data_IF_100717901808
#
_entry.id   IF_100717901808
#
_cell.length_a   1.000
_cell.length_b   1.000
_cell.length_c   1.000
_cell.angle_alpha   90.00
_cell.angle_beta   90.00
_cell.angle_gamma   90.00
#
_symmetry.space_group_name_H-M   'P 1'
#
loop_
_entity.id
_entity.type
_entity.pdbx_description
1 polymer ?
#
# COMPACT_ATOMS: atom_id res chain seq x y z
N UNK A 1 43.78 -6.33 -39.86
CA UNK A 1 42.34 -7.88 -40.46
C UNK A 1 41.21 -7.06 -40.21
N UNK A 2 40.84 -6.15 -40.23
CA UNK A 2 39.88 -5.41 -42.04
C UNK A 2 38.90 -4.89 -40.93
N UNK A 3 38.51 -3.59 -40.27
CA UNK A 3 37.85 -2.43 -41.67
C UNK A 3 36.25 -3.21 -42.04
N UNK A 4 35.19 -2.75 -41.42
CA UNK A 4 34.81 -1.20 -41.78
C UNK A 4 33.39 -0.20 -41.33
N UNK A 5 33.41 0.59 -40.77
CA UNK A 5 32.18 1.38 -40.44
C UNK A 5 31.96 2.13 -42.41
N UNK A 6 31.27 3.13 -42.08
CA UNK A 6 29.59 3.39 -41.92
C UNK A 6 28.93 3.66 -43.04
N UNK A 7 27.88 4.47 -42.62
CA UNK A 7 26.63 5.35 -43.47
C UNK A 7 25.17 4.88 -42.79
N UNK A 8 24.56 6.03 -43.43
CA UNK A 8 24.15 7.18 -43.50
C UNK A 8 23.20 7.87 -42.98
N UNK A 9 23.06 9.32 -42.44
CA UNK A 9 21.74 9.84 -42.63
C UNK A 9 21.80 10.56 -44.16
N UNK A 10 20.42 10.94 -44.06
CA UNK A 10 19.94 12.13 -44.30
C UNK A 10 18.76 13.10 -43.84
N UNK A 11 19.48 14.52 -43.47
CA UNK A 11 18.92 15.69 -43.75
C UNK A 11 17.37 16.29 -44.64
N UNK A 12 16.77 17.04 -44.15
CA UNK A 12 16.17 18.34 -43.94
C UNK A 12 15.39 18.49 -45.53
N UNK A 13 14.06 19.20 -45.29
CA UNK A 13 13.94 20.33 -45.98
C UNK A 13 13.07 21.18 -45.28
N UNK A 14 13.72 22.28 -45.28
CA UNK A 14 12.78 24.02 -44.84
C UNK A 14 12.30 23.86 -46.21
N UNK A 15 10.99 24.75 -46.52
CA UNK A 15 10.52 25.45 -47.40
C UNK A 15 9.66 26.76 -46.50
N UNK A 16 9.56 27.98 -46.95
CA UNK A 16 9.84 29.20 -46.78
C UNK A 16 8.44 29.49 -47.64
N UNK A 17 7.65 30.58 -47.18
CA UNK A 17 7.26 32.16 -48.18
C UNK A 17 5.91 31.73 -48.81
N UNK A 18 5.25 32.83 -48.35
CA UNK A 18 4.03 33.37 -49.06
C UNK A 18 3.36 34.35 -48.34
N UNK A 19 3.87 35.76 -47.79
CA UNK A 19 3.00 36.71 -47.38
C UNK A 19 1.82 37.33 -48.45
N UNK A 20 1.20 37.81 -48.08
CA UNK A 20 -0.19 38.55 -49.23
C UNK A 20 -0.92 39.23 -48.14
N UNK A 21 -0.91 41.00 -48.00
CA UNK A 21 -1.91 41.93 -48.04
C UNK A 21 -2.78 42.00 -48.24
N UNK A 22 -4.22 42.69 -47.67
CA UNK A 22 -5.46 42.77 -48.47
C UNK A 22 -6.64 43.29 -47.54
N UNK A 23 -6.17 44.60 -47.44
CA UNK A 23 -6.93 45.97 -46.78
C UNK A 23 -8.42 45.52 -46.67
N UNK A 24 -9.18 46.32 -45.58
CA UNK A 24 -10.27 46.78 -45.84
C UNK A 24 -11.46 46.70 -44.92
N UNK A 25 -12.45 47.58 -44.36
CA UNK A 25 -13.59 48.06 -43.80
C UNK A 25 -14.42 47.51 -43.30
N UNK A 26 -14.69 47.57 -42.21
CA UNK A 26 -15.88 48.72 -41.50
C UNK A 26 -17.22 47.68 -41.79
N UNK A 27 -17.77 47.52 -40.52
CA UNK A 27 -19.06 48.13 -39.85
C UNK A 27 -19.11 47.44 -39.01
N UNK A 28 -19.63 48.46 -37.94
CA UNK A 28 -20.25 48.54 -36.60
C UNK A 28 -21.44 47.89 -36.78
N UNK A 29 -21.84 47.01 -35.82
CA UNK A 29 -23.08 47.27 -35.11
C UNK A 29 -23.45 45.86 -33.68
N UNK A 30 -23.14 46.41 -32.88
CA UNK A 30 -23.99 46.32 -31.39
C UNK A 30 -23.89 45.26 -30.46
N UNK A 31 -23.38 45.80 -29.39
CA UNK A 31 -23.20 45.80 -28.09
C UNK A 31 -24.24 44.39 -27.51
N UNK A 32 -24.26 43.45 -27.17
CA UNK A 32 -24.35 42.08 -26.11
C UNK A 32 -23.36 42.01 -25.36
N UNK A 33 -23.36 42.33 -24.44
CA UNK A 33 -22.47 41.62 -23.23
C UNK A 33 -23.31 40.67 -22.08
N UNK A 34 -22.86 39.88 -23.10
CA UNK A 34 -22.75 38.67 -22.18
C UNK A 34 -21.99 38.23 -21.53
N UNK A 35 -22.07 38.69 -19.87
CA UNK A 35 -21.45 38.08 -18.57
C UNK A 35 -21.72 36.06 -18.48
N UNK A 36 -21.21 35.63 -19.57
CA UNK A 36 -21.20 34.35 -19.08
C UNK A 36 -20.31 33.86 -17.34
N UNK A 37 -21.03 34.63 -16.45
CA UNK A 37 -21.00 33.78 -15.35
C UNK A 37 -20.90 32.64 -15.71
N UNK A 38 -18.93 32.10 -15.40
CA UNK A 38 -18.58 31.15 -15.37
C UNK A 38 -18.59 30.93 -13.74
N UNK A 39 -20.04 30.44 -13.13
CA UNK A 39 -19.75 29.60 -11.91
C UNK A 39 -18.52 28.37 -11.61
N UNK A 40 -17.46 29.33 -11.23
CA UNK A 40 -16.64 28.50 -10.70
C UNK A 40 -17.91 27.55 -9.75
N UNK A 41 -17.90 26.58 -9.63
CA UNK A 41 -18.42 25.34 -8.92
C UNK A 41 -17.64 25.34 -8.32
N UNK A 42 -17.22 25.79 -6.86
CA UNK A 42 -16.51 26.01 -5.84
C UNK A 42 -16.97 24.81 -5.10
N UNK A 43 -16.05 23.36 -5.80
CA UNK A 43 -16.38 22.38 -4.65
C UNK A 43 -16.16 22.66 -3.05
N UNK A 44 -17.40 22.36 -2.51
CA UNK A 44 -17.38 22.95 -1.09
C UNK A 44 -15.97 21.55 -0.05
N UNK A 45 -15.65 20.76 -1.25
CA UNK A 45 -14.42 19.85 -0.34
C UNK A 45 -13.08 20.30 -0.68
N UNK A 46 -12.99 21.50 -1.13
CA UNK A 46 -11.56 21.77 -1.83
C UNK A 46 -11.45 23.45 -1.19
N UNK A 47 -12.98 24.07 -0.41
CA UNK A 47 -12.40 24.99 0.46
C UNK A 47 -11.68 25.19 1.82
N UNK A 48 -10.38 26.32 1.73
CA UNK A 48 -9.69 26.23 2.41
C UNK A 48 -9.42 25.99 3.94
N UNK A 49 -11.11 26.98 4.14
CA UNK A 49 -11.60 26.30 5.56
C UNK A 49 -12.27 25.36 5.74
N UNK A 50 -12.54 24.11 4.75
CA UNK A 50 -12.94 22.90 4.79
C UNK A 50 -11.88 22.13 5.40
N UNK A 51 -10.23 21.82 4.42
CA UNK A 51 -9.29 20.78 4.58
C UNK A 51 -8.56 21.52 5.70
N UNK A 52 -8.79 23.07 6.42
CA UNK A 52 -8.65 22.76 7.64
C UNK A 52 -9.08 22.89 9.05
N UNK A 53 -10.32 22.89 8.87
CA UNK A 53 -11.09 21.64 9.51
C UNK A 53 -11.25 20.20 9.74
N UNK A 54 -10.78 19.59 8.54
CA UNK A 54 -11.07 17.91 8.43
C UNK A 54 -9.19 18.01 9.07
N UNK A 55 -8.10 19.05 9.30
CA UNK A 55 -7.04 18.46 9.29
C UNK A 55 -6.65 18.56 10.84
N UNK A 56 -7.59 19.75 11.43
CA UNK A 56 -7.77 19.66 13.38
C UNK A 56 -8.35 18.90 13.42
N UNK A 57 -9.38 17.94 13.13
CA UNK A 57 -10.76 16.57 13.72
C UNK A 57 -9.34 15.41 13.20
N UNK A 58 -8.63 15.17 12.20
CA UNK A 58 -7.91 14.15 12.13
C UNK A 58 -6.86 14.50 13.18
N UNK A 59 -5.81 15.45 13.76
CA UNK A 59 -4.89 16.00 14.26
C UNK A 59 -5.49 15.24 15.72
N UNK A 60 -6.81 15.73 16.06
CA UNK A 60 -7.48 15.82 17.52
C UNK A 60 -7.84 13.96 17.39
N UNK A 61 -7.80 13.17 16.84
CA UNK A 61 -8.19 12.19 16.80
C UNK A 61 -6.99 10.93 16.99
N UNK A 62 -6.09 11.55 16.21
CA UNK A 62 -4.61 10.87 16.31
C UNK A 62 -3.82 11.38 17.65
N UNK A 63 -4.47 12.46 18.02
CA UNK A 63 -3.77 12.96 19.74
C UNK A 63 -4.66 11.59 20.47
N UNK A 64 -5.61 11.84 20.97
CA UNK A 64 -6.31 10.30 21.21
C UNK A 64 -6.14 9.23 21.14
N UNK A 65 -5.86 8.88 19.81
CA UNK A 65 -4.98 7.31 19.91
C UNK A 65 -3.74 7.40 20.07
N UNK A 66 -2.70 7.87 20.50
CA UNK A 66 -1.59 8.35 20.80
C UNK A 66 -1.64 8.16 22.24
N UNK A 67 -2.26 9.12 22.81
CA UNK A 67 -2.22 8.70 24.41
C UNK A 67 -2.83 7.42 24.88
N UNK A 68 -3.63 6.38 23.99
CA UNK A 68 -4.00 5.50 24.59
C UNK A 68 -2.61 4.14 24.39
N UNK A 69 -1.67 4.64 23.50
CA UNK A 69 -0.65 3.84 23.77
C UNK A 69 0.18 3.60 25.40
N UNK A 70 1.43 2.31 25.14
CA UNK A 70 1.94 2.08 26.19
C UNK A 70 3.24 3.71 26.07
N UNK A 71 3.85 4.12 26.91
CA UNK A 71 4.17 4.83 27.28
C UNK A 71 5.94 5.15 26.30
N UNK A 72 6.31 4.00 26.21
CA UNK A 72 7.69 3.69 25.24
C UNK A 72 7.43 4.31 23.56
N UNK A 73 6.35 3.86 23.36
CA UNK A 73 5.58 4.38 21.87
C UNK A 73 4.93 5.58 21.72
N UNK A 74 4.73 5.99 23.07
CA UNK A 74 4.23 7.85 23.26
C UNK A 74 5.77 8.66 23.25
N UNK A 75 6.88 8.14 23.57
CA UNK A 75 7.79 9.15 23.34
C UNK A 75 8.48 9.04 21.72
N UNK A 76 7.96 7.83 21.42
CA UNK A 76 8.96 7.69 19.35
C UNK A 76 7.99 8.28 18.77
N UNK A 77 6.87 8.37 18.95
CA UNK A 77 5.85 9.26 18.16
C UNK A 77 5.91 10.94 18.49
N UNK A 78 6.83 11.25 17.68
CA UNK A 78 6.77 12.59 17.76
C UNK A 78 5.11 13.54 17.45
N UNK A 79 5.07 14.65 18.15
CA UNK A 79 3.55 15.69 17.23
C UNK A 79 4.15 16.28 16.26
N UNK A 80 5.44 16.50 15.28
CA UNK A 80 5.50 16.55 14.45
C UNK A 80 5.35 15.17 13.27
N UNK A 81 5.63 14.10 13.66
CA UNK A 81 4.78 13.08 13.25
C UNK A 81 3.25 12.81 12.71
N UNK A 82 2.80 13.20 14.27
CA UNK A 82 1.50 13.07 13.63
C UNK A 82 0.46 14.05 12.87
N UNK A 83 1.20 15.37 13.23
CA UNK A 83 0.96 16.79 12.65
C UNK A 83 1.09 16.22 11.00
N UNK A 84 2.26 15.91 10.39
CA UNK A 84 2.97 15.06 9.15
C UNK A 84 1.85 14.00 8.85
N UNK A 85 1.42 12.85 9.39
CA UNK A 85 0.00 12.14 8.94
C UNK A 85 -1.28 13.06 9.27
N UNK A 86 -1.45 13.75 9.76
CA UNK A 86 -2.61 14.28 9.22
C UNK A 86 -2.80 14.97 8.02
N UNK A 87 -1.73 15.51 8.37
CA UNK A 87 -1.82 16.68 6.62
C UNK A 87 -1.61 15.21 5.55
N UNK A 88 -1.17 14.49 5.74
CA UNK A 88 -0.60 13.49 4.09
C UNK A 88 -2.37 12.86 4.35
N UNK A 89 -2.97 12.64 5.10
CA UNK A 89 -4.24 12.09 5.28
C UNK A 89 -5.53 13.25 4.76
N UNK A 90 -5.50 14.51 4.47
CA UNK A 90 -6.31 15.51 3.72
C UNK A 90 -6.79 14.79 2.54
N UNK A 91 -5.79 14.25 1.72
CA UNK A 91 -6.22 13.17 0.52
C UNK A 91 -6.51 11.55 0.95
N UNK A 92 -7.77 11.54 0.48
CA UNK A 92 -8.52 10.55 1.22
C UNK A 92 -7.37 9.05 0.06
N UNK A 93 -6.84 9.59 -0.86
CA UNK A 93 -6.21 8.39 -0.76
C UNK A 93 -5.43 7.44 -0.21
N UNK A 94 -5.04 7.73 0.98
CA UNK A 94 -3.76 7.15 1.49
C UNK A 94 -5.00 6.49 2.36
N UNK A 95 -6.50 6.64 2.48
CA UNK A 95 -6.73 5.79 3.27
C UNK A 95 -6.88 4.25 2.66
N UNK A 96 -7.51 4.84 0.91
CA UNK A 96 -7.69 3.41 -0.10
C UNK A 96 -6.74 2.57 -0.21
N UNK A 97 -5.41 3.32 -0.39
CA UNK A 97 -3.91 2.37 -0.57
C UNK A 97 -3.92 1.87 1.02
N UNK A 98 -3.91 2.34 2.16
CA UNK A 98 -4.12 1.11 3.28
C UNK A 98 -5.00 0.06 3.36
N UNK A 99 -6.04 0.47 2.77
CA UNK A 99 -7.29 -0.35 2.76
C UNK A 99 -6.84 -1.76 1.83
N UNK A 100 -6.51 -1.40 0.44
CA UNK A 100 -6.09 -1.98 -0.45
C UNK A 100 -5.35 -3.38 0.30
N UNK A 101 -3.88 -2.64 0.75
CA UNK A 101 -2.60 -3.30 1.66
C UNK A 101 -3.23 -4.35 2.37
N UNK A 102 -4.35 -4.25 3.62
CA UNK A 102 -4.98 -4.76 4.01
C UNK A 102 -5.68 -6.02 3.56
N UNK A 103 -6.13 -5.74 2.43
CA UNK A 103 -6.91 -6.38 1.87
C UNK A 103 -5.76 -7.68 0.96
N UNK A 104 -4.81 -6.99 0.45
CA UNK A 104 -3.69 -8.00 0.23
C UNK A 104 -3.15 -8.90 0.82
N UNK A 105 -2.95 -8.35 1.95
CA UNK A 105 -1.98 -8.93 3.27
C UNK A 105 -3.29 -10.17 3.79
N UNK A 106 -4.87 -10.05 4.22
CA UNK A 106 -6.14 -11.16 4.45
C UNK A 106 -5.53 -12.16 3.70
N UNK A 107 -5.92 -11.69 1.92
CA UNK A 107 -5.83 -12.71 0.99
C UNK A 107 -4.21 -13.67 0.89
N UNK A 108 -3.18 -13.25 1.20
CA UNK A 108 -2.44 -13.39 1.25
C UNK A 108 -1.85 -14.65 2.55
N UNK A 109 -2.36 -13.86 4.18
CA UNK A 109 -2.01 -14.66 5.04
C UNK A 109 -3.21 -16.30 4.95
N UNK A 110 -4.26 -15.84 4.68
CA UNK A 110 -4.94 -17.20 4.18
C UNK A 110 -4.46 -17.97 2.76
N UNK A 111 -3.66 -17.57 2.33
CA UNK A 111 -3.21 -18.37 1.35
C UNK A 111 -2.21 -19.44 1.57
N UNK A 112 -1.60 -18.65 2.92
CA UNK A 112 -0.39 -19.05 3.34
C UNK A 112 -0.84 -20.22 4.40
N UNK A 113 -1.71 -19.95 5.32
CA UNK A 113 -2.42 -20.70 5.95
C UNK A 113 -3.38 -22.20 5.27
N UNK A 114 -3.49 -21.82 4.21
CA UNK A 114 -3.82 -23.02 3.08
C UNK A 114 -2.92 -24.03 2.54
N UNK A 115 -1.91 -23.37 2.37
CA UNK A 115 -0.50 -23.86 1.96
C UNK A 115 0.07 -24.77 3.17
N UNK A 116 0.27 -23.96 4.73
CA UNK A 116 0.59 -25.20 5.89
C UNK A 116 -0.44 -26.15 6.00
N UNK A 117 -2.05 -25.75 5.77
CA UNK A 117 -2.45 -27.38 6.10
C UNK A 117 -2.50 -28.22 5.26
N UNK A 118 -2.59 -27.91 4.21
CA UNK A 118 -2.11 -28.82 2.69
C UNK A 118 -1.16 -29.95 3.05
N UNK A 119 -0.04 -29.08 3.46
CA UNK A 119 1.23 -29.72 3.85
C UNK A 119 0.93 -31.08 5.12
N UNK A 120 0.52 -30.54 6.34
CA UNK A 120 -0.23 -30.92 7.00
C UNK A 120 -1.31 -32.35 6.85
N UNK A 121 -1.99 -32.44 6.08
CA UNK A 121 -2.97 -32.62 5.69
C UNK A 121 -2.48 -34.31 4.61
N UNK A 122 -1.60 -33.82 4.09
CA UNK A 122 -0.35 -34.67 3.44
C UNK A 122 0.47 -35.95 4.22
N UNK A 123 0.60 -34.94 5.23
CA UNK A 123 1.59 -35.92 6.17
C UNK A 123 0.89 -36.80 7.09
N UNK A 124 -0.55 -36.70 7.41
CA UNK A 124 -2.07 -37.19 8.12
C UNK A 124 -2.00 -38.22 6.85
N UNK A 125 -2.57 -38.26 5.94
CA UNK A 125 -2.95 -38.87 4.78
C UNK A 125 -1.49 -40.04 4.72
N UNK A 126 -0.16 -39.75 4.89
CA UNK A 126 0.56 -40.35 4.43
C UNK A 126 1.16 -41.41 5.37
N UNK A 127 0.85 -41.04 6.65
CA UNK A 127 0.93 -41.82 7.91
C UNK A 127 -0.53 -43.05 7.81
N UNK A 128 -1.88 -42.55 7.33
CA UNK A 128 -2.61 -43.73 6.96
C UNK A 128 -2.77 -44.66 6.41
N UNK A 129 -2.12 -44.50 5.12
CA UNK A 129 -1.33 -45.01 4.28
C UNK A 129 -0.45 -46.49 4.91
N UNK A 130 0.27 -45.76 5.61
CA UNK A 130 1.41 -46.69 5.96
C UNK A 130 0.90 -47.55 7.15
N UNK A 131 -0.30 -47.36 7.92
CA UNK A 131 -1.13 -48.25 8.96
C UNK A 131 -2.20 -49.17 8.22
N UNK A 132 -2.16 -48.53 7.04
CA UNK A 132 -3.40 -49.37 5.71
C UNK A 132 -1.96 -50.43 5.13
N UNK A 133 -1.33 -50.68 5.40
CA UNK A 133 -0.30 -51.49 4.85
C UNK A 133 0.67 -52.40 5.33
N UNK A 134 0.74 -52.10 6.64
CA UNK A 134 1.36 -52.80 7.59
C UNK A 134 0.54 -53.23 8.49
N UNK A 135 0.85 -54.84 8.39
CA UNK A 135 0.00 -55.60 9.79
C UNK A 135 1.18 -55.78 11.02
N UNK A 136 2.72 -55.70 10.76
CA UNK A 136 3.48 -55.87 12.41
C UNK A 136 3.35 -54.59 13.03
N UNK A 137 2.83 -54.56 14.84
CA UNK A 137 2.98 -53.43 14.85
C UNK A 137 4.09 -53.01 15.31
N UNK A 138 5.07 -53.51 15.32
CA UNK A 138 6.02 -53.35 15.95
C UNK A 138 7.36 -52.35 14.71
N UNK A 139 6.95 -52.97 13.42
CA UNK A 139 7.15 -52.26 12.28
C UNK A 139 6.64 -51.14 12.05
N UNK A 140 5.60 -50.98 12.10
CA UNK A 140 4.49 -49.92 12.20
C UNK A 140 5.10 -48.71 13.22
N UNK A 141 5.25 -49.48 14.49
CA UNK A 141 5.63 -47.87 15.04
C UNK A 141 6.61 -47.33 14.41
N UNK A 142 8.22 -48.78 14.68
CA UNK A 142 9.15 -48.12 13.79
C UNK A 142 9.09 -46.58 13.14
N UNK A 143 8.40 -47.43 11.69
CA UNK A 143 8.13 -46.46 10.65
C UNK A 143 7.12 -45.26 11.13
N UNK A 144 6.29 -45.61 11.84
CA UNK A 144 5.69 -43.87 12.27
C UNK A 144 6.54 -42.66 12.90
N UNK A 145 7.78 -43.64 13.79
CA UNK A 145 8.71 -42.96 13.88
C UNK A 145 9.51 -42.04 13.34
N UNK A 146 10.30 -42.62 12.23
CA UNK A 146 11.01 -42.66 11.40
C UNK A 146 10.12 -41.32 10.06
N UNK A 147 8.87 -41.65 10.41
CA UNK A 147 7.95 -40.39 9.44
C UNK A 147 7.67 -39.18 10.05
N UNK A 148 7.19 -39.39 11.85
CA UNK A 148 6.88 -38.18 12.81
C UNK A 148 8.38 -37.53 12.62
N UNK A 149 9.68 -37.72 12.22
CA UNK A 149 10.86 -37.01 12.29
C UNK A 149 10.93 -36.25 10.96
N UNK A 150 10.50 -37.23 10.04
CA UNK A 150 10.69 -36.06 8.96
C UNK A 150 9.65 -35.26 8.55
N UNK A 151 8.18 -35.56 9.08
CA UNK A 151 7.19 -34.60 8.98
C UNK A 151 7.77 -33.22 9.61
N UNK A 152 8.12 -33.53 10.98
CA UNK A 152 8.70 -32.03 11.88
C UNK A 152 9.61 -31.36 10.61
N UNK A 153 10.59 -31.99 10.36
CA UNK A 153 11.56 -31.35 9.28
C UNK A 153 11.02 -30.83 8.12
N UNK A 154 10.00 -31.01 7.82
CA UNK A 154 9.76 -30.87 6.76
C UNK A 154 8.43 -29.16 6.87
N UNK A 155 7.61 -29.33 7.93
CA UNK A 155 6.91 -28.29 8.21
C UNK A 155 7.69 -27.56 8.98
N UNK A 156 8.59 -27.25 9.54
CA UNK A 156 9.53 -26.47 9.89
C UNK A 156 10.08 -25.80 8.71
N UNK A 157 10.70 -26.58 7.81
CA UNK A 157 11.45 -25.93 6.41
C UNK A 157 10.11 -25.56 5.49
N UNK A 158 8.63 -25.74 6.18
CA UNK A 158 7.59 -24.55 5.08
C UNK A 158 7.63 -23.80 5.71
N UNK A 159 7.13 -23.83 7.40
CA UNK A 159 6.73 -22.72 8.40
C UNK A 159 8.13 -21.35 7.96
N UNK A 160 8.96 -22.31 7.73
CA UNK A 160 10.35 -20.59 7.46
C UNK A 160 10.00 -20.23 5.99
N UNK A 161 9.70 -20.86 5.02
CA UNK A 161 8.91 -20.03 3.68
C UNK A 161 7.71 -19.31 4.00
N UNK A 162 7.17 -19.45 4.59
CA UNK A 162 5.93 -18.80 5.08
C UNK A 162 6.27 -17.47 5.39
N UNK A 163 6.99 -17.59 6.46
CA UNK A 163 7.63 -16.66 7.50
C UNK A 163 8.28 -15.71 6.49
N UNK A 164 9.52 -15.60 5.54
CA UNK A 164 10.02 -15.34 5.15
C UNK A 164 8.81 -14.63 3.70
N UNK A 165 7.87 -15.32 3.33
CA UNK A 165 6.81 -14.58 2.32
C UNK A 165 6.42 -13.63 3.10
N UNK A 166 5.50 -13.98 4.13
CA UNK A 166 5.10 -12.28 5.26
C UNK A 166 6.19 -11.55 5.42
N UNK A 167 7.12 -11.82 6.01
CA UNK A 167 8.32 -10.56 6.09
C UNK A 167 8.33 -9.66 4.64
N UNK A 168 8.74 -10.66 3.27
CA UNK A 168 8.40 -9.95 2.13
C UNK A 168 7.52 -9.21 2.12
N UNK A 169 5.95 -9.31 2.50
CA UNK A 169 4.82 -8.88 2.33
C UNK A 169 4.97 -7.38 3.23
N UNK A 170 5.67 -7.22 4.47
CA UNK A 170 5.65 -5.81 5.29
C UNK A 170 6.40 -5.45 4.47
N UNK A 171 7.89 -5.56 3.96
CA UNK A 171 8.30 -4.48 3.35
C UNK A 171 7.69 -4.03 2.26
N UNK A 172 7.37 -5.15 1.07
CA UNK A 172 6.51 -4.39 0.59
C UNK A 172 5.55 -3.68 0.89
N UNK A 173 4.11 -3.45 1.96
CA UNK A 173 3.76 -2.68 2.51
C UNK A 173 4.54 -1.35 2.81
N UNK A 174 5.78 -1.11 3.35
CA UNK A 174 6.62 0.03 4.13
C UNK A 174 7.09 0.76 2.92
N UNK A 175 7.18 -0.14 1.94
CA UNK A 175 7.87 0.87 0.67
C UNK A 175 6.33 1.57 -0.07
N UNK A 176 5.50 0.52 -0.04
CA UNK A 176 3.97 1.37 -0.73
C UNK A 176 3.56 2.76 -0.25
N UNK A 177 3.77 2.78 1.21
CA UNK A 177 3.52 3.90 2.08
C UNK A 177 4.47 4.92 2.09
N UNK A 178 6.15 4.45 2.01
CA UNK A 178 7.00 5.43 1.85
C UNK A 178 6.74 6.12 0.72
N UNK A 179 6.51 5.52 -0.76
CA UNK A 179 6.27 6.21 -1.76
C UNK A 179 5.52 6.66 -1.85
N UNK A 180 4.08 6.84 -1.20
CA UNK A 180 2.92 7.39 -1.11
C UNK A 180 3.09 8.50 -0.12
N UNK A 181 4.56 8.27 0.62
CA UNK A 181 4.57 9.59 1.39
C UNK A 181 4.11 10.43 2.61
N UNK A 182 3.51 8.57 3.21
CA UNK A 182 3.12 8.42 4.24
C UNK A 182 4.10 8.74 5.67
N UNK A 183 4.37 10.09 6.00
CA UNK A 183 5.23 10.06 7.49
C UNK A 183 5.17 8.91 8.80
N UNK A 184 6.45 8.62 8.57
CA UNK A 184 6.78 7.33 9.66
C UNK A 184 6.89 5.90 8.87
N UNK A 185 6.57 5.67 7.93
CA UNK A 185 7.15 4.37 6.68
C UNK A 185 8.10 4.53 6.28
N UNK A 186 8.84 3.84 6.47
CA UNK A 186 10.29 3.42 5.28
C UNK A 186 10.72 1.64 5.91
N UNK A 187 11.33 1.54 5.22
CA UNK A 187 11.34 -0.03 5.10
C UNK A 187 12.46 -0.37 6.06
N UNK A 188 12.21 -1.17 7.31
CA UNK A 188 12.97 -1.32 8.47
C UNK A 188 12.69 -2.79 8.79
N UNK A 189 13.69 -3.32 9.29
CA UNK A 189 13.85 -4.84 9.90
C UNK A 189 13.63 -5.01 11.33
N UNK A 190 13.96 -3.96 12.16
CA UNK A 190 14.07 -3.15 13.42
C UNK A 190 12.56 -3.49 13.70
N UNK A 191 12.68 -4.34 15.13
CA UNK A 191 11.09 -4.83 15.81
C UNK A 191 9.93 -3.83 16.19
N UNK A 192 11.33 -2.69 16.84
CA UNK A 192 10.83 -1.43 17.56
C UNK A 192 9.78 -0.19 16.28
N UNK A 193 10.56 -0.11 14.98
CA UNK A 193 10.23 0.44 13.93
C UNK A 193 8.90 -0.07 13.40
N UNK A 194 9.16 -1.39 13.00
CA UNK A 194 7.71 -2.01 12.76
C UNK A 194 6.49 -2.09 13.77
N UNK A 195 6.66 -2.52 14.69
CA UNK A 195 5.49 -1.87 15.73
C UNK A 195 4.93 -0.47 15.96
N UNK A 196 5.85 0.35 15.46
CA UNK A 196 5.61 1.67 15.40
C UNK A 196 4.32 1.95 14.43
N UNK A 197 4.77 1.36 12.81
CA UNK A 197 4.42 2.00 11.82
C UNK A 197 3.07 0.69 11.84
N UNK A 198 2.88 -0.38 12.73
CA UNK A 198 1.52 -1.10 12.98
C UNK A 198 0.64 -0.08 13.37
N UNK A 199 1.22 0.35 14.84
CA UNK A 199 0.29 1.57 15.35
C UNK A 199 -0.12 2.71 14.22
N UNK A 200 0.90 3.42 13.50
CA UNK A 200 0.06 3.89 12.61
C UNK A 200 -0.71 3.82 11.82
N UNK A 201 -0.48 2.47 11.00
CA UNK A 201 -1.87 1.47 10.41
C UNK A 201 -2.81 1.64 10.87
N UNK A 202 -2.89 1.27 11.90
CA UNK A 202 -4.21 1.24 13.16
C UNK A 202 -4.76 2.55 13.11
N UNK A 203 -4.17 3.56 13.46
CA UNK A 203 -4.53 5.17 13.50
C UNK A 203 -5.24 5.25 12.39
N UNK A 204 -5.00 4.94 11.18
CA UNK A 204 -5.04 5.27 9.62
C UNK A 204 -6.34 4.28 9.18
N UNK A 205 -6.58 3.16 9.74
CA UNK A 205 -7.46 2.53 9.64
C UNK A 205 -8.54 2.74 10.37
N UNK A 206 -8.34 3.22 11.48
CA UNK A 206 -9.40 3.59 12.24
C UNK A 206 -10.34 5.17 12.22
N UNK A 207 -8.92 5.99 11.92
CA UNK A 207 -9.15 7.34 11.18
C UNK A 207 -10.77 6.79 10.04
N UNK A 208 -10.14 5.91 9.17
CA UNK A 208 -11.14 5.78 7.65
C UNK A 208 -12.53 5.30 7.77
N UNK A 209 -12.74 4.85 9.33
CA UNK A 209 -14.05 4.53 9.61
C UNK A 209 -14.80 5.42 10.29
N UNK A 210 -14.05 6.55 10.46
CA UNK A 210 -15.07 7.93 10.95
C UNK A 210 -15.19 9.10 9.74
N UNK A 211 -16.56 9.16 10.03
CA UNK A 211 -17.34 10.16 9.08
C UNK A 211 -16.82 11.92 9.70
N UNK A 212 -15.80 12.64 8.69
CA UNK A 212 -15.95 13.56 8.79
C UNK A 212 -17.46 14.58 8.61
N UNK A 213 -18.04 15.69 9.86
CA UNK A 213 -18.86 16.02 9.31
C UNK A 213 -18.74 17.45 9.69
N UNK A 214 -18.69 18.19 8.30
CA UNK A 214 -18.20 19.44 8.18
C UNK A 214 -19.31 20.65 9.18
N UNK A 215 -20.39 20.04 9.42
CA UNK A 215 -21.46 21.20 10.15
C UNK A 215 -21.80 20.77 11.94
N UNK A 216 -20.69 20.30 12.69
CA UNK A 216 -21.06 20.31 13.60
C UNK A 216 -19.95 20.96 14.81
#
# INVERSE_FOLDING_TARGET
MDTEQPENLPSTQETEFGDDEGLSQDSQADSQESTADTALIDDPFQSQEFLQRKLYFLLEQLKKMHTKLPEQFQLRISYELLAGLANSLLNDTIFEIVKGLMEIQHVTEKHLMQVREKVENDHQLEVKQWESKIQDPEELEHIIALMKIKHTKNMKETDMKLVLHLDQKVKDQQSTLEKAGVPGFYVSDNPMEIKIQMYLLDFILRLSRLKFEPNK
#
